data_IF_536760813588
#
_entry.id   IF_536760813588
#
_cell.length_a   1.000
_cell.length_b   1.000
_cell.length_c   1.000
_cell.angle_alpha   90.00
_cell.angle_beta   90.00
_cell.angle_gamma   90.00
#
_symmetry.space_group_name_H-M   'P 1'
#
loop_
_entity.id
_entity.type
_entity.pdbx_description
1 polymer ?
#
# COMPACT_ATOMS: atom_id res chain seq x y z
N UNK A 1 -24.52 -24.34 57.17
CA UNK A 1 -23.60 -24.72 57.39
C UNK A 1 -22.43 -24.43 56.83
N UNK A 2 -22.19 -23.20 56.78
CA UNK A 2 -20.07 -22.59 56.23
C UNK A 2 -19.36 -22.62 57.30
N UNK A 3 -17.93 -23.44 56.78
CA UNK A 3 -17.48 -23.70 57.30
C UNK A 3 -16.24 -22.09 57.64
N UNK A 4 -16.28 -21.54 58.56
CA UNK A 4 -15.98 -20.43 58.84
C UNK A 4 -13.99 -20.85 59.18
N UNK A 5 -13.59 -20.83 58.00
CA UNK A 5 -12.36 -21.31 57.94
C UNK A 5 -11.68 -19.84 58.21
N UNK A 6 -11.52 -19.61 59.42
CA UNK A 6 -10.59 -18.56 60.07
C UNK A 6 -9.18 -18.20 59.40
N UNK A 7 -8.65 -19.14 58.89
CA UNK A 7 -7.27 -19.35 58.52
C UNK A 7 -6.84 -20.54 57.99
N UNK A 8 -6.17 -20.00 56.31
CA UNK A 8 -5.60 -21.00 55.32
C UNK A 8 -4.02 -20.86 55.54
N UNK A 9 -3.12 -21.53 56.18
CA UNK A 9 -1.91 -22.03 56.25
C UNK A 9 -1.27 -22.65 54.54
N UNK A 10 -0.33 -22.48 54.08
CA UNK A 10 0.43 -22.75 52.98
C UNK A 10 1.59 -22.87 53.57
N UNK A 11 2.56 -24.46 53.30
CA UNK A 11 3.54 -24.90 53.75
C UNK A 11 4.02 -25.27 52.26
N UNK A 12 5.07 -24.20 51.67
CA UNK A 12 5.58 -24.47 50.75
C UNK A 12 7.11 -25.15 51.55
N UNK A 13 7.19 -25.86 50.49
CA UNK A 13 8.16 -26.93 50.86
C UNK A 13 9.50 -26.39 49.87
N UNK A 14 10.65 -25.64 51.17
CA UNK A 14 11.27 -24.58 50.50
C UNK A 14 12.52 -24.94 49.67
N UNK A 15 12.94 -26.68 49.53
CA UNK A 15 13.53 -27.10 49.21
C UNK A 15 14.82 -27.03 48.06
N UNK A 16 13.73 -26.75 47.11
CA UNK A 16 14.11 -26.66 45.59
C UNK A 16 13.90 -25.69 45.18
N UNK A 17 13.34 -24.45 45.66
CA UNK A 17 13.43 -22.99 45.15
C UNK A 17 14.18 -22.57 44.41
N UNK A 18 15.25 -22.44 44.68
CA UNK A 18 17.16 -22.16 44.14
C UNK A 18 17.06 -22.43 42.83
N UNK A 19 16.63 -23.95 42.64
CA UNK A 19 16.82 -24.43 41.37
C UNK A 19 15.66 -24.58 40.77
N UNK A 20 14.56 -24.38 40.82
CA UNK A 20 13.87 -24.33 39.46
C UNK A 20 13.50 -22.48 39.74
N UNK A 21 13.98 -21.57 40.23
CA UNK A 21 14.58 -20.49 40.04
C UNK A 21 15.58 -20.45 39.01
N UNK A 22 16.60 -20.56 38.91
CA UNK A 22 17.32 -21.07 37.84
C UNK A 22 17.32 -21.57 36.40
N UNK A 23 16.56 -22.37 36.84
CA UNK A 23 15.59 -23.39 35.39
C UNK A 23 14.58 -22.26 34.74
N UNK A 24 13.60 -21.66 35.56
CA UNK A 24 12.86 -20.34 35.14
C UNK A 24 13.95 -19.36 34.25
N UNK A 25 14.76 -19.68 35.14
CA UNK A 25 16.00 -18.09 34.33
C UNK A 25 16.26 -18.29 32.81
N UNK A 26 16.68 -19.64 33.18
CA UNK A 26 17.52 -19.88 32.29
C UNK A 26 16.23 -20.29 30.77
N UNK A 27 14.98 -20.43 30.93
CA UNK A 27 14.30 -20.40 30.26
C UNK A 27 13.79 -19.40 29.52
N UNK A 28 13.24 -18.36 30.59
CA UNK A 28 13.32 -17.26 30.30
C UNK A 28 14.28 -16.39 28.64
N UNK A 29 15.52 -16.54 29.66
CA UNK A 29 16.77 -15.99 28.50
C UNK A 29 16.44 -16.30 27.28
N UNK A 30 16.22 -17.70 27.14
CA UNK A 30 16.25 -18.59 25.94
C UNK A 30 15.05 -18.31 25.02
N UNK A 31 13.66 -17.98 25.48
CA UNK A 31 12.76 -17.90 24.73
C UNK A 31 12.82 -16.40 24.61
N UNK A 32 13.48 -15.62 25.26
CA UNK A 32 13.58 -14.09 24.76
C UNK A 32 14.55 -13.88 23.49
N UNK A 33 15.53 -14.47 24.13
CA UNK A 33 16.37 -15.07 22.82
C UNK A 33 16.32 -15.30 21.40
N UNK A 34 15.28 -15.94 20.98
CA UNK A 34 14.44 -16.88 20.12
C UNK A 34 13.19 -15.42 19.56
N UNK A 35 12.93 -14.76 20.29
CA UNK A 35 11.98 -14.15 19.96
C UNK A 35 12.35 -12.75 19.41
N UNK A 36 13.53 -12.66 20.09
CA UNK A 36 14.57 -11.38 19.62
C UNK A 36 14.62 -11.78 18.17
N UNK A 37 15.25 -12.67 17.66
CA UNK A 37 15.76 -13.03 16.78
C UNK A 37 14.49 -13.10 15.68
N UNK A 38 13.46 -13.83 15.88
CA UNK A 38 12.02 -13.68 15.03
C UNK A 38 11.64 -12.59 14.98
N UNK A 39 11.82 -11.50 16.26
CA UNK A 39 11.18 -9.89 16.05
C UNK A 39 11.96 -9.27 14.76
N UNK A 40 13.40 -9.52 14.99
CA UNK A 40 14.20 -8.76 14.19
C UNK A 40 14.10 -9.11 12.74
N UNK A 41 13.96 -10.90 11.70
CA UNK A 41 13.78 -11.11 11.55
C UNK A 41 12.15 -10.73 10.46
N UNK A 42 11.42 -10.40 11.13
CA UNK A 42 9.89 -9.83 10.95
C UNK A 42 9.69 -8.45 10.26
N UNK A 43 10.77 -7.48 11.13
CA UNK A 43 11.31 -6.54 10.70
C UNK A 43 11.75 -6.51 9.42
N UNK A 44 12.54 -7.08 9.57
CA UNK A 44 13.68 -6.60 8.47
C UNK A 44 12.52 -7.50 6.85
N UNK A 45 11.95 -8.48 6.52
CA UNK A 45 11.19 -9.19 6.07
C UNK A 45 9.94 -7.65 5.48
N UNK A 46 9.38 -7.43 6.76
CA UNK A 46 7.89 -6.71 6.71
C UNK A 46 8.76 -5.12 5.83
N UNK A 47 9.87 -4.55 6.23
CA UNK A 47 10.88 -3.35 5.37
C UNK A 47 11.04 -3.69 4.05
N UNK A 48 11.53 -5.46 3.58
CA UNK A 48 11.59 -5.46 2.52
C UNK A 48 10.07 -5.71 1.45
N UNK A 49 9.16 -5.70 2.53
CA UNK A 49 7.90 -5.77 1.54
C UNK A 49 7.66 -4.55 1.57
N UNK A 50 7.81 -3.59 2.22
CA UNK A 50 7.70 -2.06 2.07
C UNK A 50 7.90 -1.28 1.14
N UNK A 51 9.61 -1.75 1.06
CA UNK A 51 10.12 -1.07 -0.15
C UNK A 51 9.69 -1.60 -1.79
N UNK A 52 9.56 -2.56 -1.68
CA UNK A 52 9.22 -3.23 -2.92
C UNK A 52 7.60 -2.71 -3.61
N UNK A 53 6.70 -2.12 -2.28
CA UNK A 53 5.84 -1.74 -2.74
C UNK A 53 6.03 0.18 -2.75
N UNK A 54 6.58 0.25 -2.23
CA UNK A 54 7.69 1.65 -2.45
C UNK A 54 8.00 1.91 -3.60
N UNK A 55 9.13 1.57 -4.25
CA UNK A 55 9.39 1.29 -5.82
C UNK A 55 7.86 1.37 -6.85
N UNK A 56 6.80 0.98 -6.30
CA UNK A 56 5.26 0.89 -7.41
C UNK A 56 4.75 2.32 -6.95
N UNK A 57 4.82 3.74 -6.23
CA UNK A 57 4.40 4.34 -5.83
C UNK A 57 5.16 5.51 -5.49
N UNK A 58 6.65 5.29 -5.64
CA UNK A 58 7.84 6.68 -5.77
C UNK A 58 8.22 6.80 -6.87
N UNK A 59 7.20 6.99 -8.12
CA UNK A 59 7.59 7.77 -9.17
C UNK A 59 6.46 9.16 -8.71
N UNK A 60 7.44 10.32 -8.15
CA UNK A 60 6.79 11.60 -7.60
C UNK A 60 6.92 11.86 -9.62
N UNK A 61 5.72 11.56 -10.32
CA UNK A 61 6.58 12.16 -11.74
C UNK A 61 6.11 13.26 -12.26
N UNK A 62 7.55 14.03 -11.85
CA UNK A 62 7.92 15.19 -11.99
C UNK A 62 6.90 16.17 -13.28
N UNK A 63 7.18 15.27 -14.44
CA UNK A 63 6.22 15.85 -15.48
C UNK A 63 6.17 14.71 -16.39
N UNK A 64 4.62 13.97 -16.36
CA UNK A 64 3.93 12.82 -16.98
C UNK A 64 3.54 13.72 -18.12
N UNK A 65 4.69 14.04 -19.74
CA UNK A 65 4.36 14.47 -20.69
C UNK A 65 4.50 13.07 -22.34
N UNK A 66 3.37 12.68 -22.24
CA UNK A 66 3.23 12.19 -23.56
C UNK A 66 3.32 12.93 -24.58
N UNK A 67 3.67 12.71 -25.32
CA UNK A 67 3.68 12.95 -26.68
C UNK A 67 4.31 14.34 -27.08
N UNK A 68 3.70 15.34 -27.95
CA UNK A 68 4.41 16.58 -28.21
C UNK A 68 3.93 17.48 -26.79
N UNK A 69 4.92 18.72 -26.90
CA UNK A 69 4.48 19.65 -26.29
C UNK A 69 3.19 20.33 -26.59
N UNK A 70 2.31 20.57 -25.87
CA UNK A 70 1.21 21.34 -26.42
C UNK A 70 0.86 22.97 -25.45
N UNK A 71 0.51 23.32 -26.40
CA UNK A 71 0.35 24.74 -26.29
C UNK A 71 -0.49 25.30 -26.02
N UNK A 72 -1.28 25.45 -24.40
CA UNK A 72 -2.57 25.15 -23.79
C UNK A 72 -2.63 26.92 -23.74
N UNK A 73 -3.12 27.69 -24.66
CA UNK A 73 -4.26 29.13 -25.15
C UNK A 73 -5.19 29.00 -23.92
N UNK A 74 -5.94 27.88 -23.61
CA UNK A 74 -7.76 28.09 -22.93
C UNK A 74 -7.68 26.70 -22.33
N UNK A 75 -7.85 26.60 -20.95
CA UNK A 75 -8.52 25.51 -20.93
C UNK A 75 -9.84 25.44 -20.33
N UNK A 76 -10.89 24.21 -21.40
CA UNK A 76 -11.80 24.90 -21.47
C UNK A 76 -12.71 23.59 -20.15
N UNK A 77 -13.57 23.82 -19.70
CA UNK A 77 -14.82 22.42 -18.82
C UNK A 77 -15.62 21.50 -19.99
N UNK A 78 -15.54 20.37 -19.45
CA UNK A 78 -15.58 19.72 -20.62
C UNK A 78 -17.04 19.81 -20.89
N UNK A 79 -18.08 20.07 -19.95
CA UNK A 79 -19.65 20.30 -20.32
C UNK A 79 -19.75 21.31 -21.50
N UNK A 80 -18.86 22.31 -22.09
CA UNK A 80 -18.92 23.00 -23.23
C UNK A 80 -18.85 22.39 -24.43
N UNK A 81 -18.02 20.99 -24.28
CA UNK A 81 -17.50 20.16 -25.32
C UNK A 81 -19.01 19.57 -26.29
N UNK A 82 -19.61 20.03 -26.65
CA UNK A 82 -21.08 19.57 -27.36
C UNK A 82 -20.83 19.20 -28.75
N UNK A 83 -20.00 19.59 -29.37
CA UNK A 83 -20.18 19.39 -30.89
C UNK A 83 -18.77 18.84 -30.77
N UNK A 84 -18.16 18.55 -32.35
CA UNK A 84 -17.07 17.95 -32.55
C UNK A 84 -16.12 18.84 -33.08
N UNK A 85 -14.48 19.19 -32.33
CA UNK A 85 -13.61 20.08 -32.22
C UNK A 85 -12.16 19.60 -31.88
N UNK A 86 -11.46 20.67 -33.15
CA UNK A 86 -10.71 20.09 -33.72
C UNK A 86 -9.52 20.07 -32.95
N UNK A 87 -9.27 20.59 -31.89
CA UNK A 87 -8.44 20.76 -30.59
C UNK A 87 -8.59 21.90 -29.59
N UNK A 88 -8.88 21.12 -28.65
CA UNK A 88 -9.30 21.44 -27.36
C UNK A 88 -7.88 21.21 -26.12
N UNK A 89 -7.74 21.74 -25.24
CA UNK A 89 -7.24 21.41 -23.56
C UNK A 89 -7.96 21.59 -22.27
N UNK A 90 -7.94 20.12 -22.19
CA UNK A 90 -9.04 20.31 -21.23
C UNK A 90 -7.89 19.68 -19.84
N UNK A 91 -8.61 19.78 -18.77
CA UNK A 91 -8.10 19.32 -17.25
C UNK A 91 -8.86 18.41 -16.31
N UNK A 92 -8.62 17.40 -15.60
CA UNK A 92 -9.22 16.46 -15.11
C UNK A 92 -8.95 15.41 -14.42
N UNK A 93 -9.44 14.57 -13.71
CA UNK A 93 -9.09 13.36 -12.85
C UNK A 93 -9.19 12.15 -13.51
N UNK A 94 -8.13 11.35 -14.16
CA UNK A 94 -8.22 9.95 -14.77
C UNK A 94 -8.86 9.01 -13.89
N UNK A 95 -10.07 8.64 -14.02
CA UNK A 95 -10.77 7.07 -13.11
C UNK A 95 -10.98 5.49 -13.60
N UNK A 96 -10.24 5.65 -15.04
CA UNK A 96 -10.39 4.26 -15.50
C UNK A 96 -9.42 4.27 -16.87
N UNK A 97 -8.49 3.45 -16.73
CA UNK A 97 -7.55 3.09 -17.56
C UNK A 97 -7.45 2.07 -18.20
N UNK A 98 -8.17 1.66 -19.44
CA UNK A 98 -7.86 0.45 -20.00
C UNK A 98 -6.33 0.21 -21.28
N UNK A 99 -5.66 -0.51 -21.25
CA UNK A 99 -4.59 -0.59 -22.45
C UNK A 99 -5.19 -1.65 -23.29
N UNK A 100 -5.77 -1.90 -24.48
CA UNK A 100 -5.79 -3.34 -25.21
C UNK A 100 -4.19 -3.30 -26.59
N UNK A 101 -4.19 -4.41 -26.30
CA UNK A 101 -3.01 -4.74 -27.42
C UNK A 101 -3.60 -4.63 -28.73
N UNK A 102 -3.28 -4.23 -30.18
CA UNK A 102 -4.01 -4.81 -31.05
C UNK A 102 -2.54 -6.03 -31.80
N UNK A 103 -3.40 -6.37 -32.99
CA UNK A 103 -2.84 -6.94 -33.89
C UNK A 103 -1.45 -6.82 -34.33
N UNK A 104 -1.25 -5.55 -34.55
CA UNK A 104 -0.50 -5.05 -35.16
C UNK A 104 0.73 -4.95 -34.20
N UNK A 105 0.65 -5.27 -32.62
CA UNK A 105 1.75 -5.30 -32.06
C UNK A 105 1.49 -3.45 -31.59
N UNK A 106 0.82 -3.02 -31.95
CA UNK A 106 0.83 -1.48 -31.28
C UNK A 106 -0.65 -1.60 -29.87
N UNK A 107 -0.23 -0.73 -28.87
CA UNK A 107 -1.14 -0.36 -27.99
C UNK A 107 -2.66 0.61 -28.32
N UNK A 108 -3.59 0.13 -27.52
CA UNK A 108 -4.48 1.56 -27.50
C UNK A 108 -5.08 1.65 -26.19
N UNK A 109 -4.89 3.07 -25.91
CA UNK A 109 -5.13 3.54 -24.34
C UNK A 109 -6.16 4.05 -24.55
N UNK A 110 -7.59 3.66 -23.94
CA UNK A 110 -8.74 4.20 -23.24
C UNK A 110 -8.89 4.71 -22.14
N UNK A 111 -8.79 6.06 -21.90
CA UNK A 111 -8.76 6.84 -20.68
C UNK A 111 -10.00 7.60 -20.65
N UNK A 112 -10.56 7.75 -19.16
CA UNK A 112 -11.87 7.96 -19.00
C UNK A 112 -11.57 8.80 -17.90
N UNK A 113 -11.77 10.16 -18.22
CA UNK A 113 -11.38 11.04 -17.32
C UNK A 113 -12.69 12.09 -16.92
N UNK A 114 -12.64 12.95 -16.00
CA UNK A 114 -14.01 14.05 -15.45
C UNK A 114 -12.81 14.96 -14.94
N UNK A 115 -13.83 16.01 -15.33
CA UNK A 115 -12.98 17.48 -14.47
C UNK A 115 -14.64 17.37 -13.22
N UNK A 116 -15.28 16.45 -13.00
CA UNK A 116 -16.59 16.85 -11.69
C UNK A 116 -17.83 16.75 -12.59
N UNK A 117 -17.78 18.23 -13.99
CA UNK A 117 -19.07 18.74 -14.41
C UNK A 117 -19.35 17.64 -15.54
N UNK A 118 -18.59 16.83 -16.45
CA UNK A 118 -18.49 16.04 -16.92
C UNK A 118 -17.71 15.13 -17.49
N UNK A 119 -17.65 13.71 -18.21
CA UNK A 119 -16.99 12.43 -18.58
C UNK A 119 -16.62 12.23 -20.22
N UNK A 120 -15.22 12.28 -19.99
CA UNK A 120 -14.89 12.07 -21.59
C UNK A 120 -13.87 10.67 -21.98
N UNK A 121 -14.24 10.05 -22.64
CA UNK A 121 -13.23 8.86 -23.07
C UNK A 121 -12.28 8.79 -23.81
N UNK A 122 -10.79 9.46 -23.97
CA UNK A 122 -10.04 9.42 -24.68
C UNK A 122 -9.15 8.34 -24.91
N UNK A 123 -9.07 8.25 -26.87
CA UNK A 123 -8.37 7.25 -27.45
C UNK A 123 -7.50 7.68 -27.75
N UNK A 124 -5.79 7.13 -27.59
CA UNK A 124 -4.73 7.42 -27.38
C UNK A 124 -3.95 5.86 -28.03
N UNK A 125 -3.58 6.19 -29.80
CA UNK A 125 -2.60 5.23 -29.86
C UNK A 125 -1.26 5.04 -29.99
N UNK A 126 -0.88 4.49 -29.85
CA UNK A 126 0.74 3.99 -29.43
C UNK A 126 1.63 4.53 -31.33
N UNK A 127 2.28 5.42 -30.93
CA UNK A 127 3.73 4.95 -32.18
C UNK A 127 4.25 3.96 -31.97
N UNK A 128 4.68 3.35 -33.34
CA UNK A 128 5.73 3.14 -33.09
C UNK A 128 7.36 3.35 -32.64
#
# INVERSE_FOLDING_TARGET
CGFDIDKVIFETDDSNRDEDLASLEAHIQEEDQQSAKEATEKIEKIKAEKAKQQDNNGSSVEKCQIGKPIHVENIKPIEIIIEEEFKIAIEGVIFDINIKKLKSGRHIVELKVTDYTDSLVLKMFTRK
#
